data_IF_757711408255
#
_entry.id   IF_757711408255
#
_cell.length_a   1.000
_cell.length_b   1.000
_cell.length_c   1.000
_cell.angle_alpha   90.00
_cell.angle_beta   90.00
_cell.angle_gamma   90.00
#
_symmetry.space_group_name_H-M   'P 1'
#
loop_
_entity.id
_entity.type
_entity.pdbx_description
1 polymer ?
#
# COMPACT_ATOMS: atom_id res chain seq x y z
N UNK A 1 -18.43 12.36 23.49
CA UNK A 1 -17.71 12.04 22.49
C UNK A 1 -18.37 12.44 21.27
N UNK A 2 -17.54 12.75 20.09
CA UNK A 2 -18.55 12.84 18.61
C UNK A 2 -17.59 11.74 17.26
N UNK A 3 -18.43 11.43 16.95
CA UNK A 3 -17.57 10.60 15.26
C UNK A 3 -17.65 11.52 14.58
N UNK A 4 -17.05 12.27 13.56
CA UNK A 4 -17.61 12.43 12.20
C UNK A 4 -15.92 11.82 10.89
N UNK A 5 -17.21 11.99 10.00
CA UNK A 5 -16.48 11.15 8.59
C UNK A 5 -15.89 12.51 7.74
N UNK A 6 -14.79 12.43 7.41
CA UNK A 6 -13.93 13.50 6.25
C UNK A 6 -13.84 12.97 4.97
N UNK A 7 -13.82 11.63 4.95
CA UNK A 7 -12.99 11.16 3.48
C UNK A 7 -13.81 9.30 3.61
N UNK A 8 -13.69 9.01 2.71
CA UNK A 8 -14.21 7.78 2.47
C UNK A 8 -15.76 7.40 2.63
N UNK A 9 -16.36 8.60 2.41
CA UNK A 9 -17.63 8.60 2.78
C UNK A 9 -18.79 7.82 1.50
N UNK A 10 -19.12 6.99 1.29
CA UNK A 10 -19.72 6.65 -0.44
C UNK A 10 -18.50 6.53 -1.00
N UNK A 11 -17.27 6.46 -0.53
CA UNK A 11 -16.17 6.31 -1.44
C UNK A 11 -15.21 5.17 -1.12
N UNK A 12 -14.40 4.61 -2.22
CA UNK A 12 -13.47 3.73 -1.76
C UNK A 12 -11.89 4.42 -0.90
N UNK A 13 -11.56 5.95 -0.99
CA UNK A 13 -10.16 5.90 -1.27
C UNK A 13 -10.44 7.34 -0.91
N UNK A 14 -9.52 8.02 0.56
CA UNK A 14 -9.28 9.16 1.34
C UNK A 14 -9.73 8.92 2.15
N UNK A 15 -9.40 7.99 3.17
CA UNK A 15 -9.53 7.29 4.01
C UNK A 15 -9.77 8.23 5.71
N UNK A 16 -10.56 9.06 5.76
CA UNK A 16 -10.27 9.83 7.14
C UNK A 16 -11.62 10.36 8.06
N UNK A 17 -11.12 10.04 9.43
CA UNK A 17 -11.96 9.53 10.63
C UNK A 17 -11.70 10.66 11.98
N UNK A 18 -12.59 11.99 12.00
CA UNK A 18 -12.02 12.78 13.13
C UNK A 18 -13.27 12.22 14.38
N UNK A 19 -12.50 12.14 15.00
CA UNK A 19 -12.79 12.15 17.08
C UNK A 19 -12.53 13.06 17.97
N UNK A 20 -13.29 13.36 18.60
CA UNK A 20 -13.53 14.29 20.01
C UNK A 20 -13.91 13.40 21.12
N UNK A 21 -13.44 13.81 22.10
CA UNK A 21 -13.68 13.80 23.45
C UNK A 21 -13.20 14.86 24.18
N UNK A 22 -13.89 15.36 24.97
CA UNK A 22 -13.15 16.31 26.14
C UNK A 22 -12.76 17.69 25.05
N UNK A 23 -11.20 17.63 25.73
CA UNK A 23 -10.97 18.57 24.90
C UNK A 23 -9.54 17.84 23.43
N UNK A 24 -9.47 16.87 23.83
CA UNK A 24 -9.45 15.94 23.14
C UNK A 24 -9.88 15.38 21.30
N UNK A 25 -8.93 15.79 20.20
CA UNK A 25 -8.82 16.11 19.08
C UNK A 25 -8.02 14.81 18.03
N UNK A 26 -8.42 13.67 17.57
CA UNK A 26 -7.69 12.75 17.19
C UNK A 26 -8.70 12.48 15.44
N UNK A 27 -7.25 11.82 14.89
CA UNK A 27 -7.87 11.17 13.42
C UNK A 27 -7.36 9.73 13.38
N UNK A 28 -8.58 9.13 12.67
CA UNK A 28 -7.80 7.79 12.19
C UNK A 28 -7.97 7.42 10.41
N UNK A 29 -6.94 7.56 10.59
CA UNK A 29 -6.69 7.70 8.57
C UNK A 29 -6.25 9.08 8.33
N UNK A 30 -5.46 9.84 7.36
CA UNK A 30 -5.48 11.04 6.60
C UNK A 30 -4.58 10.59 5.30
N UNK A 31 -6.02 9.95 4.78
CA UNK A 31 -5.75 9.74 3.49
C UNK A 31 -5.72 10.28 2.42
N UNK A 32 -5.51 10.21 0.99
CA UNK A 32 -5.58 11.08 -0.34
C UNK A 32 -6.92 10.21 -1.22
N UNK A 33 -7.85 10.97 -1.52
CA UNK A 33 -8.30 10.49 -3.07
C UNK A 33 -7.49 10.08 -4.41
N UNK A 34 -7.96 9.24 -4.48
CA UNK A 34 -6.88 8.58 -5.38
C UNK A 34 -8.28 8.20 -7.30
N UNK A 35 -7.78 7.90 -8.00
CA UNK A 35 -8.66 7.32 -9.01
C UNK A 35 -9.28 8.59 -9.89
N UNK A 36 -10.20 8.46 -10.91
CA UNK A 36 -10.60 9.38 -11.61
C UNK A 36 -11.98 9.82 -11.60
N UNK A 37 -12.15 10.23 -10.18
CA UNK A 37 -12.98 10.81 -9.72
C UNK A 37 -13.16 12.51 -9.24
N UNK A 38 -14.15 12.82 -9.63
CA UNK A 38 -14.34 14.52 -9.83
C UNK A 38 -13.68 15.60 -8.38
N UNK A 39 -13.52 14.15 -7.05
CA UNK A 39 -13.07 15.31 -5.85
C UNK A 39 -11.77 15.33 -6.22
N UNK A 40 -10.91 16.23 -5.87
CA UNK A 40 -10.03 17.05 -5.56
C UNK A 40 -9.66 16.82 -4.02
N UNK A 41 -8.34 16.51 -3.84
CA UNK A 41 -7.83 16.53 -2.22
C UNK A 41 -7.60 18.00 -1.50
N UNK A 42 -8.78 17.89 -0.94
CA UNK A 42 -9.41 19.10 -0.36
C UNK A 42 -8.52 19.25 1.15
N UNK A 43 -8.23 20.47 1.02
CA UNK A 43 -7.96 20.20 2.86
C UNK A 43 -8.61 19.76 4.27
N UNK A 44 -8.37 19.24 5.14
CA UNK A 44 -8.82 18.63 5.92
C UNK A 44 -9.56 19.58 6.48
N UNK A 45 -11.18 19.78 6.63
CA UNK A 45 -11.96 20.37 7.43
C UNK A 45 -12.00 20.27 8.67
N UNK A 46 -10.55 20.41 9.35
CA UNK A 46 -10.36 20.83 10.60
C UNK A 46 -8.84 21.48 10.81
N UNK A 47 -8.97 22.29 11.93
CA UNK A 47 -7.52 22.56 12.15
C UNK A 47 -6.47 21.67 12.33
N UNK A 48 -5.47 21.96 11.80
CA UNK A 48 -4.45 20.65 12.01
C UNK A 48 -3.65 21.02 13.10
N UNK A 49 -3.26 22.36 13.74
CA UNK A 49 -2.54 22.49 14.65
C UNK A 49 -3.66 22.18 16.28
N UNK A 50 -4.78 21.78 16.22
CA UNK A 50 -5.40 21.76 17.23
C UNK A 50 -5.65 19.94 16.85
N UNK A 51 -5.10 19.09 16.31
CA UNK A 51 -5.28 17.75 16.19
C UNK A 51 -3.96 17.37 16.79
N UNK A 52 -4.52 16.18 18.28
CA UNK A 52 -3.25 15.91 19.30
C UNK A 52 -3.06 14.69 18.93
N UNK A 53 -3.56 13.38 17.96
CA UNK A 53 -2.80 12.28 17.64
C UNK A 53 -3.74 11.68 15.99
N UNK A 54 -3.11 11.30 15.51
CA UNK A 54 -3.38 10.81 14.53
C UNK A 54 -3.05 8.80 14.77
N UNK A 55 -3.55 8.00 14.21
CA UNK A 55 -3.83 6.72 14.44
C UNK A 55 -4.01 6.29 13.27
N UNK A 56 -2.81 5.58 12.61
CA UNK A 56 -2.84 5.08 10.89
C UNK A 56 -3.27 3.46 10.75
N UNK A 57 -4.04 2.78 10.35
CA UNK A 57 -4.55 1.84 10.24
C UNK A 57 -3.29 0.74 9.00
N UNK A 58 -3.08 1.35 7.89
CA UNK A 58 -1.77 0.75 7.01
C UNK A 58 -1.24 2.06 6.28
N UNK A 59 -0.37 1.61 5.81
CA UNK A 59 0.84 2.40 4.70
C UNK A 59 0.04 2.99 3.29
N UNK A 60 -1.18 2.22 3.21
CA UNK A 60 -1.44 2.56 1.80
C UNK A 60 -1.96 4.13 1.73
N UNK A 61 -2.03 4.44 0.69
CA UNK A 61 -1.68 6.59 0.59
C UNK A 61 -3.39 6.99 0.55
N UNK A 62 -4.12 6.75 0.35
CA UNK A 62 -5.90 6.19 0.64
C UNK A 62 -5.96 6.11 1.87
N UNK A 63 -4.99 5.93 2.93
CA UNK A 63 -5.02 6.09 4.34
C UNK A 63 -3.42 6.94 4.73
N UNK A 64 -2.76 6.97 4.33
CA UNK A 64 -1.65 7.73 5.23
C UNK A 64 -1.31 9.08 4.38
N UNK A 65 -1.90 9.25 2.92
CA UNK A 65 -0.67 10.29 1.69
C UNK A 65 -1.49 11.85 2.16
N UNK A 66 -2.17 11.90 2.84
CA UNK A 66 -2.35 13.46 3.48
C UNK A 66 -1.76 13.70 4.70
N UNK A 67 -1.06 12.51 5.68
CA UNK A 67 0.04 12.87 6.68
C UNK A 67 0.77 14.27 6.67
N UNK A 68 1.75 14.05 5.51
CA UNK A 68 2.71 15.37 5.07
C UNK A 68 1.88 16.76 4.85
N UNK A 69 1.26 16.75 4.57
CA UNK A 69 0.13 17.93 4.41
C UNK A 69 -0.50 18.32 5.70
N UNK A 70 -1.02 17.81 6.13
CA UNK A 70 -1.24 17.77 7.88
C UNK A 70 -0.34 18.20 8.92
N UNK A 71 0.93 17.71 8.69
CA UNK A 71 2.29 18.36 9.12
C UNK A 71 2.61 19.93 8.65
N UNK A 72 2.14 20.41 7.27
CA UNK A 72 2.67 21.42 6.43
C UNK A 72 1.77 22.25 7.33
N UNK A 73 0.37 22.07 7.37
CA UNK A 73 -0.83 22.76 8.08
C UNK A 73 -0.43 22.88 9.38
N UNK A 74 0.70 22.56 10.28
CA UNK A 74 0.62 23.39 11.25
C UNK A 74 0.72 22.20 12.99
N UNK A 75 0.21 20.39 12.53
CA UNK A 75 0.20 19.35 13.33
C UNK A 75 1.39 19.38 14.06
N UNK A 76 1.40 18.83 15.21
CA UNK A 76 2.92 18.85 15.85
C UNK A 76 2.51 17.55 16.85
N UNK A 77 1.41 16.79 17.02
CA UNK A 77 0.85 16.10 17.86
C UNK A 77 1.47 14.02 17.42
N UNK A 78 0.91 13.51 17.66
CA UNK A 78 1.69 12.19 17.49
C UNK A 78 1.11 11.10 16.82
N UNK A 79 1.64 10.31 15.95
CA UNK A 79 1.44 9.74 15.17
C UNK A 79 1.46 7.99 15.29
N UNK A 80 0.75 7.37 15.71
CA UNK A 80 0.59 5.99 16.04
C UNK A 80 0.31 5.38 14.95
N UNK A 81 0.98 4.06 14.93
CA UNK A 81 1.02 3.16 13.94
C UNK A 81 1.56 1.74 14.32
N UNK A 82 1.25 0.53 13.70
CA UNK A 82 2.25 -0.58 13.53
C UNK A 82 3.84 -0.37 13.42
N UNK A 83 4.60 -1.26 13.97
CA UNK A 83 6.04 -0.69 13.28
C UNK A 83 6.32 -0.67 12.11
N UNK A 84 5.45 -1.84 11.57
CA UNK A 84 5.84 -2.42 9.86
C UNK A 84 5.10 -1.08 8.66
N UNK A 85 3.57 -0.36 9.09
CA UNK A 85 3.09 0.47 9.16
C UNK A 85 3.76 1.86 8.94
N UNK A 86 4.56 1.99 9.84
CA UNK A 86 5.37 3.55 9.98
C UNK A 86 6.87 3.43 9.05
N UNK A 87 7.54 2.33 9.18
CA UNK A 87 8.39 1.85 8.16
C UNK A 87 7.85 2.21 6.66
N UNK A 88 7.04 1.29 6.17
CA UNK A 88 6.31 1.61 4.79
C UNK A 88 5.63 2.96 4.97
N UNK A 89 5.19 3.90 5.76
CA UNK A 89 5.02 5.50 5.49
C UNK A 89 6.22 6.19 4.90
N UNK A 90 7.11 5.91 5.81
CA UNK A 90 8.57 6.75 5.29
C UNK A 90 9.20 6.75 4.22
N UNK A 91 8.99 5.38 3.29
CA UNK A 91 8.82 5.33 1.94
C UNK A 91 8.07 5.60 0.69
N UNK A 92 6.83 5.50 0.91
CA UNK A 92 5.24 5.50 0.72
C UNK A 92 5.08 7.52 0.42
N UNK A 93 4.87 7.66 1.71
CA UNK A 93 5.06 9.28 1.50
C UNK A 93 6.05 10.24 0.70
N UNK A 94 7.00 9.57 1.15
CA UNK A 94 8.79 10.13 -0.17
C UNK A 94 8.50 9.82 -1.60
N UNK A 95 7.64 8.97 -2.35
CA UNK A 95 7.30 8.23 -3.07
C UNK A 95 6.46 9.29 -3.36
N UNK A 96 5.16 9.93 -2.93
CA UNK A 96 3.97 9.97 -3.28
C UNK A 96 4.23 12.03 -3.22
N UNK A 97 5.59 12.23 -2.68
CA UNK A 97 5.69 14.04 -2.92
C UNK A 97 6.23 14.09 -4.12
N UNK A 98 7.76 12.82 -4.43
CA UNK A 98 8.39 13.11 -5.78
C UNK A 98 7.49 12.97 -6.93
N UNK A 99 6.40 12.19 -6.96
CA UNK A 99 5.12 11.74 -8.01
C UNK A 99 4.68 13.33 -8.30
N UNK A 100 4.20 14.03 -7.29
CA UNK A 100 3.62 15.31 -7.14
C UNK A 100 4.37 16.28 -7.45
N UNK A 101 5.58 16.44 -7.31
CA UNK A 101 6.33 17.51 -7.22
C UNK A 101 6.74 17.37 -9.42
N UNK A 102 6.78 16.21 -9.45
CA UNK A 102 7.17 15.75 -10.78
C UNK A 102 6.01 15.93 -11.79
N UNK A 103 4.61 15.91 -11.30
CA UNK A 103 3.32 16.06 -12.00
C UNK A 103 3.29 17.57 -12.11
N UNK A 104 3.24 18.40 -10.89
CA UNK A 104 3.28 19.47 -11.12
C UNK A 104 4.37 20.41 -11.49
N UNK A 105 5.63 19.83 -11.80
CA UNK A 105 6.42 20.71 -13.09
C UNK A 105 6.31 20.33 -14.25
N UNK A 106 5.89 18.72 -14.60
CA UNK A 106 5.33 19.04 -16.20
C UNK A 106 3.80 19.70 -16.73
N UNK A 107 2.98 19.51 -15.70
CA UNK A 107 1.83 20.73 -15.38
C UNK A 107 2.56 22.14 -15.72
N UNK A 108 2.97 22.57 -14.65
CA UNK A 108 3.91 23.73 -15.33
C UNK A 108 4.31 23.94 -16.50
N UNK A 109 5.34 23.41 -16.97
CA UNK A 109 6.10 23.51 -18.22
C UNK A 109 5.31 23.72 -19.48
N UNK A 110 3.86 23.38 -19.43
CA UNK A 110 2.44 23.29 -19.99
C UNK A 110 1.56 24.56 -19.75
N UNK A 111 1.84 24.75 -18.14
CA UNK A 111 0.62 25.93 -18.01
C UNK A 111 1.85 27.54 -18.88
N UNK A 112 3.30 27.09 -18.53
CA UNK A 112 3.97 28.68 -19.01
C UNK A 112 3.98 29.20 -20.57
N UNK A 113 3.44 28.07 -20.97
CA UNK A 113 3.32 27.75 -22.74
C UNK A 113 2.11 28.58 -22.73
N UNK A 114 1.22 28.09 -22.32
CA UNK A 114 -0.13 28.48 -22.59
C UNK A 114 -0.77 29.90 -21.62
N UNK A 115 0.23 30.69 -21.07
CA UNK A 115 0.05 31.80 -20.56
C UNK A 115 -0.98 31.31 -19.19
N UNK A 116 -1.02 30.27 -18.71
CA UNK A 116 -2.06 29.71 -17.19
C UNK A 116 -1.24 29.67 -16.30
N UNK A 117 -1.88 30.11 -15.63
CA UNK A 117 -1.30 29.41 -13.37
C UNK A 117 -0.61 28.33 -13.46
N UNK A 118 0.70 28.60 -12.60
CA UNK A 118 1.21 27.37 -12.25
C UNK A 118 0.61 26.49 -11.16
N UNK A 119 0.83 25.55 -10.57
CA UNK A 119 0.34 24.55 -9.95
C UNK A 119 1.70 24.03 -8.74
N UNK A 120 0.88 24.43 -7.22
CA UNK A 120 1.91 23.74 -6.64
C UNK A 120 1.43 21.95 -6.14
N UNK A 121 2.43 21.17 -5.88
CA UNK A 121 2.20 19.97 -5.01
C UNK A 121 1.38 20.19 -3.53
N UNK A 122 0.45 19.55 -3.28
CA UNK A 122 -0.34 19.44 -1.91
C UNK A 122 1.32 20.15 -0.65
N UNK A 123 2.31 19.13 -1.18
CA UNK A 123 3.45 18.77 -0.09
C UNK A 123 4.91 18.91 -0.85
N UNK A 124 5.58 18.74 -0.12
CA UNK A 124 7.33 18.88 -0.59
C UNK A 124 7.62 17.35 -0.30
N UNK A 125 8.80 17.30 -0.18
CA UNK A 125 9.75 16.19 0.30
C UNK A 125 10.31 16.28 1.84
N UNK A 126 10.33 17.94 2.24
CA UNK A 126 11.09 17.70 3.57
C UNK A 126 9.41 17.76 4.21
N UNK A 127 8.27 18.02 3.42
CA UNK A 127 7.51 17.66 4.62
C UNK A 127 6.95 15.90 4.81
N UNK A 128 7.07 15.48 3.74
CA UNK A 128 7.12 14.20 3.82
C UNK A 128 8.10 13.23 4.42
N UNK A 129 9.12 13.61 4.80
CA UNK A 129 10.62 13.49 5.35
C UNK A 129 10.27 14.07 7.03
N UNK A 130 9.87 15.21 7.39
CA UNK A 130 9.44 15.78 8.82
C UNK A 130 8.44 15.16 9.64
N UNK A 131 7.11 14.70 8.62
CA UNK A 131 6.02 14.32 9.40
C UNK A 131 6.54 12.85 9.82
N UNK A 132 7.81 12.20 9.23
CA UNK A 132 8.13 10.68 10.10
C UNK A 132 8.48 11.24 11.57
N UNK A 133 8.98 12.36 12.07
CA UNK A 133 9.43 12.13 13.42
C UNK A 133 8.27 12.23 14.72
N UNK A 134 7.26 12.36 14.35
CA UNK A 134 6.10 12.35 14.77
C UNK A 134 5.82 10.66 14.83
N UNK A 135 6.10 9.95 14.10
CA UNK A 135 5.21 8.27 14.45
C UNK A 135 5.87 8.10 15.58
N UNK A 136 4.75 7.06 16.32
CA UNK A 136 5.05 6.63 17.09
C UNK A 136 4.94 4.89 16.91
N UNK A 137 5.76 3.98 16.49
CA UNK A 137 6.01 2.62 16.37
C UNK A 137 5.28 1.88 17.62
N UNK A 138 4.46 1.23 17.55
CA UNK A 138 3.73 0.43 18.09
C UNK A 138 3.46 -0.91 17.68
N UNK A 139 3.27 -2.06 18.36
CA UNK A 139 3.20 -3.79 18.45
C UNK A 139 2.20 -3.99 18.24
N UNK A 140 1.70 -5.37 18.10
CA UNK A 140 0.38 -5.71 17.87
C UNK A 140 -0.27 -6.18 19.26
N UNK A 141 -1.40 -6.05 19.51
CA UNK A 141 -2.10 -6.71 21.09
C UNK A 141 -1.83 -5.80 22.24
N UNK A 142 -0.55 -4.83 21.94
CA UNK A 142 -0.24 -3.84 23.32
C UNK A 142 -1.37 -3.27 23.13
N UNK A 143 -1.80 -3.15 24.78
CA UNK A 143 -3.12 -1.64 24.87
C UNK A 143 -1.93 -0.86 25.76
N UNK A 144 -1.77 0.71 25.03
CA UNK A 144 -1.13 1.92 24.88
C UNK A 144 -2.06 2.58 26.01
N UNK A 145 -2.14 3.21 26.57
CA UNK A 145 -2.32 4.44 27.14
C UNK A 145 -1.95 5.53 26.34
N UNK A 146 -2.82 6.15 25.30
CA UNK A 146 -2.27 7.24 24.99
C UNK A 146 -2.23 8.03 25.43
N UNK A 147 -3.62 8.66 26.52
CA UNK A 147 -3.84 10.03 27.35
C UNK A 147 -4.48 9.77 28.34
N UNK A 148 -5.22 10.04 29.17
CA UNK A 148 -6.30 9.90 30.46
C UNK A 148 -7.55 10.22 29.22
N UNK A 149 -8.43 9.00 29.52
CA UNK A 149 -9.45 8.72 28.66
C UNK A 149 -9.07 7.95 27.86
N UNK A 150 -8.20 7.79 26.92
CA UNK A 150 -7.67 6.91 25.77
C UNK A 150 -7.10 6.07 26.04
N UNK A 151 -7.40 4.87 25.72
CA UNK A 151 -6.83 3.63 25.64
C UNK A 151 -6.82 3.12 24.20
N UNK A 152 -5.96 2.66 23.18
CA UNK A 152 -5.89 1.90 22.00
C UNK A 152 -4.83 0.65 22.01
N UNK A 153 -5.47 0.02 20.89
CA UNK A 153 -4.83 -1.13 21.08
C UNK A 153 -5.03 -1.80 19.17
N UNK A 154 -3.81 -2.15 18.42
CA UNK A 154 -3.80 -2.47 17.17
C UNK A 154 -3.52 -3.81 16.96
N UNK A 155 -4.72 -4.45 15.84
CA UNK A 155 -4.94 -6.29 16.04
C UNK A 155 -4.80 -6.65 14.66
N UNK A 156 -4.04 -7.48 14.02
CA UNK A 156 -3.88 -7.50 12.78
C UNK A 156 -5.17 -7.92 11.62
N UNK A 157 -5.08 -6.64 10.87
CA UNK A 157 -5.90 -6.49 9.77
C UNK A 157 -5.98 -7.36 8.42
N UNK A 158 -4.88 -8.34 8.36
CA UNK A 158 -4.56 -8.90 7.00
C UNK A 158 -4.11 -8.75 5.70
N UNK A 159 -4.12 -7.18 5.71
CA UNK A 159 -4.52 -6.52 4.54
C UNK A 159 -3.20 -6.03 3.34
N UNK A 160 -2.23 -5.67 4.32
CA UNK A 160 -0.96 -5.43 3.57
C UNK A 160 0.53 -5.53 5.24
N UNK A 161 1.58 -5.37 4.83
CA UNK A 161 2.23 -5.50 6.16
C UNK A 161 1.98 -4.45 7.13
N UNK A 162 2.04 -4.69 8.21
CA UNK A 162 1.73 -4.17 9.11
C UNK A 162 0.09 -3.32 10.02
N UNK A 163 -0.10 -3.71 8.98
CA UNK A 163 -2.22 -3.05 8.63
C UNK A 163 -2.68 -3.53 9.91
N UNK A 164 -3.76 -2.87 10.59
CA UNK A 164 -4.11 -3.07 11.61
C UNK A 164 -5.46 -2.72 11.36
N UNK A 165 -6.40 -3.18 12.50
CA UNK A 165 -7.80 -2.97 12.85
C UNK A 165 -7.09 -2.55 14.24
N UNK A 166 -8.22 -0.67 14.43
CA UNK A 166 -7.68 -0.26 15.80
C UNK A 166 -8.88 -0.41 16.56
N UNK A 167 -8.66 -0.81 18.20
CA UNK A 167 -9.64 -0.64 19.16
C UNK A 167 -9.20 0.23 19.93
N UNK A 168 -10.29 1.27 20.25
CA UNK A 168 -10.10 2.08 21.10
C UNK A 168 -10.96 2.49 21.79
N UNK A 169 -10.76 2.83 23.19
CA UNK A 169 -11.36 2.89 24.62
C UNK A 169 -11.44 4.42 24.72
N UNK A 170 -12.52 4.67 24.83
CA UNK A 170 -12.92 6.28 25.34
C UNK A 170 -13.30 6.41 26.60
N UNK A 171 -13.06 7.12 27.62
CA UNK A 171 -13.87 7.18 28.92
C UNK A 171 -13.93 8.63 28.64
N UNK A 172 -15.40 9.24 28.75
CA UNK A 172 -15.76 10.42 29.24
C UNK A 172 -16.64 9.94 30.34
N UNK A 173 -16.95 11.06 30.75
CA UNK A 173 -17.89 11.32 31.90
C UNK A 173 -18.38 9.90 33.24
N UNK A 174 -16.91 9.49 33.58
CA UNK A 174 -17.30 8.18 33.88
C UNK A 174 -17.63 6.60 33.13
N UNK A 175 -18.04 6.98 32.09
CA UNK A 175 -18.21 5.79 30.67
C UNK A 175 -17.35 5.37 29.67
N UNK A 176 -16.85 4.41 29.92
CA UNK A 176 -16.09 3.87 28.65
C UNK A 176 -17.11 3.25 26.85
N UNK A 177 -16.30 4.14 26.35
CA UNK A 177 -16.99 3.23 24.87
C UNK A 177 -16.02 2.42 24.16
N UNK A 178 -16.08 1.82 23.26
CA UNK A 178 -14.79 0.72 22.57
C UNK A 178 -15.66 0.97 21.33
N UNK A 179 -14.50 2.17 20.65
CA UNK A 179 -14.65 2.39 19.05
C UNK A 179 -13.80 0.75 18.52
N UNK A 180 -14.44 0.62 17.22
CA UNK A 180 -13.46 -0.23 16.67
C UNK A 180 -13.37 0.52 15.03
N UNK A 181 -12.08 0.46 14.63
CA UNK A 181 -11.74 0.94 13.02
C UNK A 181 -11.22 0.01 12.25
N UNK A 182 -11.62 -0.68 11.70
CA UNK A 182 -11.55 -1.92 10.57
C UNK A 182 -9.69 -1.72 9.90
N UNK A 183 -9.81 -0.49 9.38
CA UNK A 183 -8.87 -0.21 8.20
C UNK A 183 -9.71 -0.81 7.00
N UNK A 184 -8.83 -1.71 5.98
CA UNK A 184 -8.83 -2.52 5.10
C UNK A 184 -8.70 -4.02 5.67
N UNK A 185 -9.47 -4.86 5.45
CA UNK A 185 -9.30 -5.89 5.77
C UNK A 185 -9.06 -7.06 5.17
N UNK A 186 -7.86 -8.03 5.32
CA UNK A 186 -7.48 -8.87 4.17
C UNK A 186 -8.71 -9.97 3.94
N UNK A 187 -8.24 -10.57 2.91
CA UNK A 187 -8.74 -12.08 2.69
C UNK A 187 -7.86 -13.17 3.66
N UNK A 188 -8.34 -13.81 3.68
CA UNK A 188 -7.99 -15.25 4.62
C UNK A 188 -7.21 -16.59 3.89
N UNK A 189 -6.08 -16.64 4.18
CA UNK A 189 -5.20 -17.84 3.27
C UNK A 189 -3.79 -16.78 2.18
N UNK A 190 -3.89 -15.50 2.67
CA UNK A 190 -3.09 -14.81 1.58
C UNK A 190 -1.31 -15.53 1.69
N UNK A 191 -0.57 -15.20 0.71
CA UNK A 191 0.59 -15.63 1.10
C UNK A 191 1.60 -14.22 1.92
N UNK A 192 2.12 -14.77 2.39
CA UNK A 192 3.02 -14.19 3.12
C UNK A 192 3.03 -13.34 4.31
N UNK A 193 1.73 -12.80 4.34
CA UNK A 193 0.98 -12.12 5.80
C UNK A 193 0.29 -12.99 6.36
N UNK A 194 -0.11 -12.56 7.58
CA UNK A 194 -1.35 -13.31 8.62
C UNK A 194 -2.56 -13.06 8.23
N UNK A 195 -3.28 -14.07 8.34
CA UNK A 195 -4.60 -13.48 8.35
C UNK A 195 -5.39 -12.33 9.27
N UNK A 196 -6.74 -11.87 8.98
CA UNK A 196 -6.80 -11.06 9.50
C UNK A 196 -7.60 -11.44 11.04
N UNK A 197 -7.42 -11.15 11.96
CA UNK A 197 -7.86 -11.24 13.56
C UNK A 197 -8.82 -10.57 13.80
N UNK A 198 -10.25 -11.05 14.49
CA UNK A 198 -11.68 -10.96 14.53
C UNK A 198 -11.81 -10.00 15.79
N UNK A 199 -12.08 -9.00 15.83
CA UNK A 199 -12.64 -8.27 17.30
C UNK A 199 -13.74 -8.68 17.93
N UNK A 200 -13.57 -8.89 19.03
CA UNK A 200 -15.00 -8.83 19.31
C UNK A 200 -15.48 -8.07 20.50
N UNK A 201 -16.72 -7.54 20.77
CA UNK A 201 -17.36 -6.41 21.55
C UNK A 201 -16.68 -5.63 21.99
N UNK A 202 -17.62 -4.78 20.48
CA UNK A 202 -17.35 -3.17 20.24
C UNK A 202 -18.63 -2.56 20.61
N UNK A 203 -18.74 -1.29 21.12
CA UNK A 203 -20.03 -0.89 20.77
C UNK A 203 -20.12 0.14 19.36
N UNK A 204 -18.99 0.64 18.78
CA UNK A 204 -19.41 0.85 17.48
C UNK A 204 -17.73 0.47 17.31
N UNK A 205 -18.65 0.28 15.42
CA UNK A 205 -17.83 -0.31 14.80
C UNK A 205 -17.76 0.90 13.76
N UNK A 206 -16.54 0.86 12.99
CA UNK A 206 -16.13 1.93 11.52
C UNK A 206 -15.31 0.85 10.67
N UNK A 207 -16.22 0.75 9.67
CA UNK A 207 -15.81 -0.64 8.64
C UNK A 207 -15.85 -0.23 7.20
N UNK A 208 -14.89 -0.44 6.50
CA UNK A 208 -15.03 -0.86 5.35
C UNK A 208 -16.27 -1.35 4.17
N UNK A 209 -16.75 -1.34 3.16
CA UNK A 209 -17.43 -2.15 2.59
C UNK A 209 -17.57 -2.34 0.91
N UNK A 210 -15.85 -2.35 0.79
CA UNK A 210 -15.50 -2.16 -0.64
C UNK A 210 -16.12 -3.27 -1.57
N UNK A 211 -16.68 -4.21 -1.04
CA UNK A 211 -17.08 -5.53 -1.87
C UNK A 211 -18.25 -5.92 -0.84
N UNK A 212 -18.90 -4.77 0.17
CA UNK A 212 -20.00 -5.69 0.92
C UNK A 212 -21.10 -6.00 0.10
N UNK A 213 -21.38 -5.74 -1.42
CA UNK A 213 -22.56 -6.14 -2.09
C UNK A 213 -22.62 -7.51 -2.42
N UNK A 214 -20.65 -8.28 -2.65
CA UNK A 214 -20.65 -9.42 -3.43
C UNK A 214 -20.02 -10.57 -2.60
N UNK A 215 -20.06 -11.60 -3.06
CA UNK A 215 -18.98 -12.79 -1.96
C UNK A 215 -18.29 -12.65 -3.55
N UNK A 216 -16.79 -13.12 -3.13
CA UNK A 216 -15.95 -13.87 -3.84
C UNK A 216 -15.42 -14.97 -4.11
N UNK A 217 -15.18 -15.44 -5.47
CA UNK A 217 -15.26 -17.09 -5.53
C UNK A 217 -13.96 -17.43 -4.92
N UNK A 218 -14.28 -18.80 -5.31
CA UNK A 218 -13.27 -19.32 -4.32
C UNK A 218 -11.82 -19.03 -5.27
N UNK A 219 -10.78 -18.55 -4.64
CA UNK A 219 -9.51 -18.60 -5.23
C UNK A 219 -9.28 -19.70 -5.73
N UNK A 220 -8.38 -19.28 -6.60
CA UNK A 220 -8.01 -20.65 -7.22
C UNK A 220 -6.32 -20.79 -6.87
N UNK A 221 -5.71 -21.86 -7.26
CA UNK A 221 -3.88 -21.87 -7.18
C UNK A 221 -3.62 -21.03 -8.33
N UNK A 222 -3.41 -19.66 -7.43
CA UNK A 222 -2.65 -18.40 -8.62
C UNK A 222 -0.99 -18.91 -8.21
N UNK A 223 -0.38 -19.81 -8.17
CA UNK A 223 0.86 -20.10 -8.93
C UNK A 223 0.41 -21.00 -10.26
N UNK A 224 -0.49 -22.24 -10.11
CA UNK A 224 -1.24 -22.79 -10.99
C UNK A 224 -1.50 -21.68 -12.46
N UNK A 225 -1.95 -21.00 -12.45
CA UNK A 225 -3.07 -19.96 -13.13
C UNK A 225 -2.39 -19.15 -13.61
N UNK A 226 -1.40 -18.49 -12.37
CA UNK A 226 0.38 -17.65 -13.46
C UNK A 226 1.12 -18.78 -14.12
N UNK A 227 1.56 -19.69 -14.29
CA UNK A 227 2.18 -20.83 -14.47
C UNK A 227 1.80 -21.18 -16.22
N UNK A 228 0.30 -21.05 -16.18
CA UNK A 228 -0.66 -21.30 -17.36
C UNK A 228 -0.37 -20.12 -18.19
N UNK A 229 -0.38 -18.74 -17.39
CA UNK A 229 -0.43 -17.85 -18.61
C UNK A 229 0.92 -17.39 -19.15
N UNK A 230 2.27 -17.79 -17.90
CA UNK A 230 3.37 -17.69 -18.58
C UNK A 230 3.90 -18.75 -19.45
N UNK A 231 3.78 -19.67 -19.29
CA UNK A 231 3.55 -20.62 -20.46
C UNK A 231 3.40 -19.99 -22.18
N UNK A 232 1.56 -20.12 -21.71
CA UNK A 232 1.41 -19.41 -23.59
C UNK A 232 1.97 -18.31 -23.85
N UNK A 233 2.31 -17.32 -22.91
CA UNK A 233 3.16 -16.07 -23.55
C UNK A 233 4.33 -16.63 -23.86
N UNK A 234 5.06 -17.04 -23.41
CA UNK A 234 6.18 -17.44 -23.40
C UNK A 234 6.58 -18.61 -24.84
N UNK A 235 5.48 -19.38 -24.91
CA UNK A 235 5.77 -19.98 -25.93
C UNK A 235 5.44 -19.23 -27.15
N UNK A 236 4.69 -18.07 -27.53
CA UNK A 236 4.59 -17.21 -28.18
C UNK A 236 6.00 -16.50 -28.89
N UNK A 237 6.56 -16.14 -27.60
CA UNK A 237 8.30 -15.67 -27.71
C UNK A 237 7.51 -14.18 -27.82
N UNK A 238 7.22 -14.13 -26.75
CA UNK A 238 6.27 -12.60 -26.11
C UNK A 238 6.37 -12.66 -24.53
N UNK A 239 6.63 -11.28 -23.72
CA UNK A 239 6.73 -10.75 -22.57
C UNK A 239 5.34 -11.06 -21.60
N UNK A 240 5.31 -11.16 -20.64
CA UNK A 240 4.53 -10.90 -19.27
C UNK A 240 4.52 -9.83 -18.86
N UNK A 241 4.20 -9.06 -18.91
CA UNK A 241 3.87 -7.65 -18.34
C UNK A 241 2.57 -7.53 -16.91
N UNK A 242 3.17 -7.29 -16.09
CA UNK A 242 2.36 -7.12 -14.78
C UNK A 242 2.21 -5.86 -14.06
N UNK A 243 1.63 -5.05 -14.26
CA UNK A 243 1.14 -3.93 -13.71
C UNK A 243 0.98 -4.21 -12.10
N UNK A 244 1.29 -3.64 -11.16
CA UNK A 244 1.55 -4.25 -9.89
C UNK A 244 1.82 -2.71 -8.57
N UNK A 245 1.11 -2.87 -7.63
CA UNK A 245 1.14 -1.84 -7.01
C UNK A 245 2.37 -2.15 -5.89
N UNK A 246 3.53 -1.28 -6.02
CA UNK A 246 4.85 -1.31 -5.14
C UNK A 246 5.20 -2.02 -4.04
N UNK A 247 3.87 -2.16 -2.95
CA UNK A 247 3.88 -2.49 -2.12
C UNK A 247 2.77 -3.86 -2.16
N UNK A 248 2.83 -4.80 -0.79
CA UNK A 248 2.01 -6.09 -1.14
C UNK A 248 1.39 -6.94 -2.22
N UNK A 249 1.36 -6.47 -3.41
CA UNK A 249 1.18 -7.03 -4.60
C UNK A 249 2.21 -7.62 -5.52
N UNK A 250 3.15 -6.57 -5.15
CA UNK A 250 4.59 -7.05 -5.69
C UNK A 250 5.11 -8.24 -5.36
N UNK A 251 5.01 -8.44 -3.24
CA UNK A 251 5.63 -9.40 -3.15
C UNK A 251 4.93 -10.41 -3.15
N UNK A 252 3.66 -10.71 -3.45
CA UNK A 252 3.02 -11.55 -3.41
C UNK A 252 3.16 -12.02 -4.58
N UNK A 253 3.69 -11.20 -5.97
CA UNK A 253 3.64 -12.01 -7.58
C UNK A 253 4.68 -12.78 -7.35
N UNK A 254 6.63 -12.34 -6.53
CA UNK A 254 7.31 -13.13 -6.10
C UNK A 254 7.24 -14.21 -5.57
N UNK A 255 6.52 -13.80 -4.33
CA UNK A 255 6.11 -15.74 -3.77
C UNK A 255 5.59 -16.49 -4.90
N UNK A 256 4.66 -16.43 -5.51
CA UNK A 256 4.14 -16.91 -6.63
C UNK A 256 5.19 -17.66 -7.53
N UNK A 257 5.97 -16.64 -7.83
CA UNK A 257 7.07 -17.15 -8.92
C UNK A 257 8.00 -17.78 -8.26
N UNK A 258 8.47 -17.59 -7.14
CA UNK A 258 9.29 -18.49 -6.42
C UNK A 258 8.79 -20.27 -6.18
N UNK A 259 7.93 -19.94 -6.09
CA UNK A 259 6.60 -21.41 -5.52
C UNK A 259 6.59 -22.26 -7.07
N UNK A 260 6.37 -20.99 -8.85
CA UNK A 260 6.61 -22.01 -9.75
C UNK A 260 7.93 -22.52 -9.67
N UNK A 261 8.83 -21.68 -10.01
CA UNK A 261 10.36 -22.32 -10.18
C UNK A 261 10.70 -23.30 -9.08
N UNK A 262 10.57 -23.84 -7.65
CA UNK A 262 10.44 -24.13 -6.62
C UNK A 262 9.71 -25.67 -7.07
N UNK A 263 8.72 -25.50 -7.19
CA UNK A 263 7.82 -27.23 -7.49
C UNK A 263 8.40 -27.33 -9.13
N UNK A 264 8.65 -26.81 -10.14
CA UNK A 264 8.84 -26.96 -11.41
C UNK A 264 7.74 -27.12 -12.13
N UNK A 265 7.07 -25.82 -11.87
CA UNK A 265 5.20 -25.71 -12.91
C UNK A 265 5.60 -25.24 -14.06
N UNK A 266 6.90 -24.93 -14.38
CA UNK A 266 7.25 -24.42 -16.02
C UNK A 266 8.28 -24.96 -16.34
N UNK A 267 8.20 -26.06 -16.89
CA UNK A 267 9.91 -26.98 -16.98
C UNK A 267 10.24 -26.07 -17.75
N UNK A 268 9.57 -26.10 -19.10
CA UNK A 268 10.26 -25.71 -20.68
C UNK A 268 10.99 -23.99 -20.83
N UNK A 269 10.54 -23.06 -19.05
CA UNK A 269 11.02 -21.92 -19.10
C UNK A 269 11.45 -21.77 -17.92
N UNK A 270 12.75 -22.68 -17.13
CA UNK A 270 12.92 -22.72 -15.99
C UNK A 270 13.90 -21.14 -16.12
N UNK A 271 14.83 -21.18 -16.90
CA UNK A 271 15.47 -19.74 -17.49
C UNK A 271 14.94 -18.35 -17.56
N UNK A 272 13.31 -18.41 -17.45
CA UNK A 272 13.22 -16.93 -17.62
C UNK A 272 13.04 -16.07 -16.35
N UNK A 273 13.70 -14.74 -16.83
CA UNK A 273 14.34 -13.52 -16.11
C UNK A 273 12.80 -12.89 -15.35
N UNK A 274 12.82 -12.93 -14.38
CA UNK A 274 11.66 -11.97 -13.86
C UNK A 274 12.62 -10.32 -13.63
N UNK A 275 11.79 -9.46 -13.73
CA UNK A 275 12.30 -7.70 -13.77
C UNK A 275 11.37 -7.40 -12.64
N UNK A 276 11.44 -6.65 -11.52
CA UNK A 276 10.96 -5.63 -10.81
C UNK A 276 11.69 -4.13 -11.16
N UNK A 277 10.50 -3.26 -12.01
CA UNK A 277 11.27 -2.27 -12.20
C UNK A 277 10.52 -1.37 -11.64
N UNK A 278 11.07 -1.20 -10.01
CA UNK A 278 10.03 -0.10 -9.10
C UNK A 278 11.13 -0.17 -7.86
N UNK A 279 11.49 1.10 -8.09
CA UNK A 279 12.51 1.55 -6.66
C UNK A 279 12.11 1.59 -5.16
N UNK A 280 10.56 2.01 -5.29
CA UNK A 280 9.91 1.61 -4.45
C UNK A 280 9.73 0.42 -3.84
N UNK A 281 9.33 -0.92 -5.14
CA UNK A 281 9.26 -1.98 -4.52
C UNK A 281 10.02 -3.15 -3.99
N UNK A 282 11.81 -2.71 -4.37
CA UNK A 282 12.91 -2.78 -4.00
C UNK A 282 13.15 -2.37 -2.21
N UNK A 283 12.62 -1.38 -2.01
CA UNK A 283 12.47 -0.67 -0.42
C UNK A 283 11.76 -1.58 -0.07
N UNK A 284 10.22 -1.71 -0.21
CA UNK A 284 9.37 -2.14 0.49
C UNK A 284 9.26 -3.65 0.71
N UNK A 285 10.53 -4.37 -0.12
CA UNK A 285 10.84 -5.67 -0.05
C UNK A 285 11.79 -5.67 0.91
N UNK A 286 12.97 -4.51 1.33
CA UNK A 286 13.67 -4.97 2.64
C UNK A 286 12.87 -4.65 3.60
N UNK A 287 11.48 -3.93 3.74
CA UNK A 287 10.87 -3.89 4.63
C UNK A 287 10.40 -4.87 5.31
N UNK A 288 9.86 -5.32 4.72
CA UNK A 288 9.09 -7.25 4.76
C UNK A 288 10.02 -8.19 5.27
N UNK A 289 10.97 -7.83 4.96
CA UNK A 289 12.26 -8.68 5.56
C UNK A 289 12.50 -8.26 6.88
N UNK A 290 12.48 -7.45 7.23
CA UNK A 290 12.70 -6.98 8.76
C UNK A 290 11.37 -7.55 9.26
N UNK A 291 10.18 -7.29 8.96
CA UNK A 291 9.20 -7.44 9.86
C UNK A 291 8.53 -8.98 9.76
N UNK A 292 9.58 -9.90 9.76
CA UNK A 292 9.09 -11.44 9.58
C UNK A 292 8.66 -11.62 10.61
N UNK A 293 9.26 -12.07 12.02
CA UNK A 293 8.54 -11.78 13.46
C UNK A 293 7.25 -11.31 13.33
N UNK A 294 6.44 -10.75 13.35
CA UNK A 294 5.86 -9.98 13.80
C UNK A 294 4.32 -10.23 12.64
N UNK A 295 4.88 -10.30 10.91
CA UNK A 295 3.83 -10.04 10.30
C UNK A 295 3.48 -11.26 9.32
N UNK A 296 4.55 -12.20 8.97
CA UNK A 296 4.80 -13.08 8.13
C UNK A 296 3.84 -13.99 8.99
N UNK A 297 3.03 -15.23 7.87
CA UNK A 297 2.17 -16.14 8.69
C UNK A 297 2.93 -17.49 8.61
N UNK A 298 2.56 -18.43 9.41
CA UNK A 298 3.31 -19.31 9.80
C UNK A 298 4.29 -20.38 8.47
N UNK A 299 3.89 -20.50 6.72
CA UNK A 299 4.40 -21.24 6.25
C UNK A 299 5.63 -20.03 5.50
N UNK A 300 5.33 -18.76 5.79
CA UNK A 300 6.24 -17.63 5.25
C UNK A 300 7.98 -17.87 6.40
N UNK A 301 7.37 -17.90 7.39
CA UNK A 301 8.21 -17.90 8.54
C UNK A 301 8.65 -19.24 8.36
N UNK A 302 8.53 -20.69 8.03
CA UNK A 302 9.10 -21.76 7.89
C UNK A 302 10.09 -22.00 7.26
N UNK A 303 9.75 -21.29 5.85
CA UNK A 303 10.87 -21.33 5.16
C UNK A 303 11.65 -20.33 5.18
N UNK A 304 11.80 -18.98 5.96
CA UNK A 304 12.90 -18.21 6.34
C UNK A 304 13.70 -18.93 7.44
N UNK A 305 12.90 -19.85 7.92
CA UNK A 305 13.91 -20.66 9.22
C UNK A 305 14.51 -22.20 8.81
N UNK A 306 14.23 -22.48 7.41
CA UNK A 306 14.70 -23.42 6.59
C UNK A 306 15.98 -22.65 5.52
N UNK A 307 15.98 -21.56 5.89
CA UNK A 307 17.13 -20.02 4.96
C UNK A 307 16.71 -20.24 3.88
N UNK A 308 15.25 -20.32 3.62
CA UNK A 308 14.67 -19.60 2.09
C UNK A 308 13.84 -18.16 2.16
N UNK A 309 14.68 -17.89 1.58
CA UNK A 309 13.74 -16.23 1.33
C UNK A 309 12.51 -16.64 0.23
N UNK A 310 11.31 -16.45 0.79
CA UNK A 310 10.07 -16.59 0.23
C UNK A 310 9.69 -15.70 -1.24
N UNK A 311 10.15 -14.82 -1.06
CA UNK A 311 9.86 -13.90 -2.37
C UNK A 311 11.36 -13.55 -3.00
N UNK A 312 12.48 -14.23 -2.66
CA UNK A 312 13.71 -14.17 -4.13
C UNK A 312 13.73 -15.49 -4.67
N UNK A 313 14.29 -15.50 -5.77
CA UNK A 313 14.58 -16.45 -6.54
C UNK A 313 15.63 -16.51 -7.30
N UNK A 314 16.25 -17.93 -8.00
CA UNK A 314 17.54 -17.51 -9.25
C UNK A 314 16.18 -16.74 -10.25
N UNK A 315 17.11 -15.66 -11.18
CA UNK A 315 16.57 -15.05 -12.14
C UNK A 315 15.68 -14.26 -11.92
N UNK A 316 15.13 -13.46 -10.55
CA UNK A 316 14.78 -12.20 -10.18
C UNK A 316 15.86 -11.22 -10.07
N UNK A 317 15.10 -10.20 -11.05
CA UNK A 317 16.71 -9.09 -11.22
C UNK A 317 15.53 -7.64 -10.84
N UNK A 318 16.52 -6.81 -10.75
CA UNK A 318 15.94 -5.74 -10.02
C UNK A 318 16.26 -4.06 -10.84
N UNK A 319 15.61 -3.41 -11.23
CA UNK A 319 15.72 -2.19 -11.76
C UNK A 319 15.42 -0.53 -11.31
N UNK A 320 16.76 -0.02 -10.57
CA UNK A 320 16.77 0.47 -10.27
C UNK A 320 16.49 2.08 -10.72
N UNK A 321 17.31 2.04 -11.75
CA UNK A 321 17.75 3.15 -12.59
C UNK A 321 16.66 3.39 -13.74
N UNK A 322 16.70 4.60 -14.22
CA UNK A 322 16.06 4.95 -15.59
C UNK A 322 16.61 4.20 -16.32
N UNK A 323 17.90 4.34 -16.69
CA UNK A 323 18.56 3.25 -17.95
C UNK A 323 18.29 2.00 -17.78
N UNK A 324 18.36 1.24 -16.87
CA UNK A 324 17.99 -0.44 -16.13
C UNK A 324 16.37 -0.46 -16.75
N UNK A 325 15.52 0.50 -16.42
CA UNK A 325 14.57 0.57 -17.00
C UNK A 325 14.14 0.22 -18.34
N UNK A 326 15.11 1.06 -19.26
CA UNK A 326 14.80 1.02 -20.43
C UNK A 326 15.29 -0.05 -21.26
N UNK A 327 16.26 -0.94 -20.64
CA UNK A 327 17.25 -1.48 -21.12
C UNK A 327 16.46 -3.02 -20.99
N UNK A 328 15.65 -3.07 -20.35
CA UNK A 328 14.63 -3.95 -20.15
C UNK A 328 13.72 -4.20 -21.55
N UNK A 329 13.30 -3.24 -21.90
CA UNK A 329 12.74 -3.21 -22.81
C UNK A 329 13.32 -3.53 -24.50
N UNK A 330 14.75 -3.91 -24.79
CA UNK A 330 15.90 -3.66 -25.43
C UNK A 330 15.67 -5.61 -25.45
N UNK A 331 15.76 -6.24 -24.46
CA UNK A 331 15.90 -7.55 -24.21
C UNK A 331 14.59 -8.37 -25.26
N UNK A 332 15.64 -9.07 -26.01
CA UNK A 332 14.43 -9.95 -27.41
C UNK A 332 14.06 -11.54 -26.13
N UNK A 333 14.77 -12.43 -25.26
CA UNK A 333 14.30 -13.29 -24.31
C UNK A 333 13.11 -12.71 -24.09
N UNK A 334 11.99 -13.74 -23.90
CA UNK A 334 10.61 -13.84 -22.90
C UNK A 334 11.14 -13.55 -21.20
N UNK A 335 10.17 -12.54 -21.33
CA UNK A 335 10.50 -12.26 -19.36
C UNK A 335 9.22 -11.54 -18.90
N UNK A 336 9.12 -11.68 -17.29
CA UNK A 336 8.24 -10.90 -16.92
C UNK A 336 8.97 -9.51 -16.39
N UNK A 337 7.88 -8.72 -16.23
CA UNK A 337 8.04 -7.43 -15.78
C UNK A 337 6.81 -6.70 -14.89
N UNK A 338 7.39 -6.97 -13.49
CA UNK A 338 6.51 -6.01 -12.81
C UNK A 338 7.14 -5.25 -12.35
N UNK A 339 5.91 -3.89 -12.70
CA UNK A 339 6.15 -2.88 -12.62
C UNK A 339 5.10 -1.58 -11.76
N UNK A 340 5.16 -0.88 -11.10
CA UNK A 340 4.17 0.34 -10.74
C UNK A 340 3.86 0.92 -11.55
N UNK A 341 2.66 2.10 -11.72
CA UNK A 341 1.64 1.53 -10.57
C UNK A 341 0.82 0.29 -11.32
N UNK A 342 0.42 0.07 -10.25
CA UNK A 342 -0.90 -1.06 -10.48
C UNK A 342 -1.90 -0.97 -11.58
N UNK A 343 -2.37 0.09 -11.35
CA UNK A 343 -3.75 1.10 -12.28
C UNK A 343 -3.62 1.57 -13.38
N UNK A 344 -2.25 1.56 -13.67
CA UNK A 344 -1.23 2.36 -15.01
C UNK A 344 -1.74 3.38 -15.24
N UNK A 345 -2.34 4.05 -14.99
CA UNK A 345 -2.07 5.65 -14.56
C UNK A 345 -0.66 6.71 -14.18
N UNK A 346 -0.03 6.10 -13.99
CA UNK A 346 1.56 6.53 -13.39
C UNK A 346 2.32 5.35 -13.65
N UNK A 347 3.64 5.92 -13.15
CA UNK A 347 5.11 5.61 -13.14
C UNK A 347 5.39 4.71 -14.42
N UNK A 348 6.48 3.63 -14.01
CA UNK A 348 7.75 3.26 -15.19
C UNK A 348 6.34 2.31 -16.01
N UNK A 349 5.85 1.48 -15.57
CA UNK A 349 4.60 0.44 -16.06
C UNK A 349 4.24 1.22 -17.84
N UNK A 350 3.67 2.30 -17.72
CA UNK A 350 3.09 3.03 -18.93
C UNK A 350 4.56 3.00 -19.86
N UNK A 351 5.91 3.31 -19.67
CA UNK A 351 6.71 2.24 -20.54
C UNK A 351 7.11 1.25 -21.22
N UNK A 352 6.49 0.07 -20.08
CA UNK A 352 6.22 -0.95 -20.39
C UNK A 352 5.41 -1.85 -21.41
N UNK A 353 4.46 -1.30 -20.81
CA UNK A 353 2.74 -1.23 -21.77
C UNK A 353 3.16 -0.48 -23.22
N UNK A 354 3.22 0.94 -23.43
CA UNK A 354 4.04 1.40 -24.87
C UNK A 354 4.53 0.36 -25.21
N UNK A 355 5.92 -0.63 -25.22
CA UNK A 355 6.33 -1.37 -25.87
C UNK A 355 5.71 -3.01 -25.97
N UNK A 356 4.53 -3.16 -25.35
CA UNK A 356 4.55 -4.53 -25.26
C UNK A 356 2.91 -4.31 -25.95
N UNK A 357 1.85 -3.23 -25.71
CA UNK A 357 0.58 -3.38 -25.91
C UNK A 357 0.44 -3.69 -27.19
N UNK A 358 1.14 -3.27 -28.68
CA UNK A 358 1.25 -3.92 -30.02
C UNK A 358 1.50 -4.74 -30.72
N UNK A 359 2.15 -5.74 -29.16
CA UNK A 359 2.92 -6.72 -29.62
C UNK A 359 1.96 -8.26 -29.03
N UNK A 360 1.55 -9.06 -30.46
CA UNK A 360 0.28 -10.01 -30.15
C UNK A 360 0.76 -11.09 -29.23
N UNK A 361 2.11 -11.77 -29.29
CA UNK A 361 2.69 -12.61 -28.82
C UNK A 361 3.43 -12.34 -26.93
N UNK A 362 2.66 -10.74 -26.27
CA UNK A 362 3.18 -10.30 -25.46
C UNK A 362 1.29 -10.28 -24.59
N UNK A 363 1.64 -10.93 -23.56
CA UNK A 363 0.53 -10.54 -22.48
C UNK A 363 1.05 -9.61 -21.50
N UNK A 364 -0.34 -8.90 -21.28
CA UNK A 364 -0.46 -7.67 -19.80
C UNK A 364 -1.57 -7.98 -18.73
N UNK A 365 -1.08 -8.92 -17.59
CA UNK A 365 -1.95 -9.51 -16.55
C UNK A 365 -2.49 -8.53 -15.75
N UNK A 366 -3.25 -8.29 -15.45
CA UNK A 366 -3.35 -7.44 -14.02
C UNK A 366 -4.10 -8.18 -13.24
N UNK A 367 -3.65 -7.93 -12.19
CA UNK A 367 -3.34 -8.68 -10.63
C UNK A 367 -4.14 -8.11 -9.72
N UNK A 368 -4.91 -6.96 -10.14
CA UNK A 368 -5.23 -5.90 -8.64
C UNK A 368 -6.63 -5.26 -9.15
N UNK A 369 -7.40 -4.89 -8.75
CA UNK A 369 -8.61 -4.24 -8.97
C UNK A 369 -7.65 -2.76 -9.98
N UNK A 370 -8.72 -2.64 -10.99
CA UNK A 370 -8.83 -1.75 -12.03
C UNK A 370 -9.60 -1.03 -12.00
N UNK A 371 -9.95 0.46 -12.00
CA UNK A 371 -10.81 1.56 -12.43
C UNK A 371 -11.48 1.52 -13.38
#
# INVERSE_FOLDING_TARGET
>A
MVLEFLGADHEVTGSCHYVTFGDIHLLVDCGMEQGPDMYVNQEIPVNASNIDYVFVTHAHIDHSGLLPLLYNHGFRGQIFATKATSELCGIMLKDSAHIQEFEAEWKNRKARRAGLPEVTPLYDLNDAVNVMQHFVPCEYHDKIQVCEGLTVRFVDAGHLLGSSSIEMWITEDHETRKLVFSGDIGNGNRPLIRDPEYIKDADYVIMESTYGDKNHDTPPDYAVELAKVMSATFTKGGNLVIPAFSVGRTQEMLYFMRRIKTVDLLPDFRNVEVYIDSPLAVEATNIFHKNVSECFNEDARKLINMGINPIQFPGLKVAVTSDESKNINFIETPKVIISASGMCDAGRIRHHLKHNLWRADSTILFVGYQV
#
